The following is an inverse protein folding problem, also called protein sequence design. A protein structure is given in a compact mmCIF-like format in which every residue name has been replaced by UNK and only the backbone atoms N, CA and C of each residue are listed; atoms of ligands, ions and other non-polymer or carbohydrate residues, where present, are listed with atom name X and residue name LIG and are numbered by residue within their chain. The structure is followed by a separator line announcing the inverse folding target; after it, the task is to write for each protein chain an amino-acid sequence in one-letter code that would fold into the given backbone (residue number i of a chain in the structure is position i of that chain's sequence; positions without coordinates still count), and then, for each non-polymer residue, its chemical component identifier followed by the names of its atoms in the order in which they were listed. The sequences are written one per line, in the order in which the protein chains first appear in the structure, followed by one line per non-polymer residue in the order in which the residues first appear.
data_IF_466188829496
#
_entry.id   IF_466188829496
#
_cell.length_a   1.000
_cell.length_b   1.000
_cell.length_c   1.000
_cell.angle_alpha   90.00
_cell.angle_beta   90.00
_cell.angle_gamma   90.00
#
_symmetry.space_group_name_H-M   'P 1'
#
loop_
_entity.id
_entity.type
_entity.pdbx_description
1 polymer ?
#
# COMPACT_ATOMS: atom_id res chain seq x y z
N UNK A 1 -16.63 22.78 -68.51
CA UNK A 1 -15.46 21.39 -67.13
C UNK A 1 -16.80 20.30 -66.72
N UNK A 2 -17.05 19.27 -67.17
CA UNK A 2 -17.75 18.43 -66.37
C UNK A 2 -17.01 17.29 -64.87
N UNK A 3 -16.74 18.40 -63.91
CA UNK A 3 -16.47 17.56 -62.90
C UNK A 3 -17.22 15.92 -62.72
N UNK A 4 -16.45 14.73 -62.82
CA UNK A 4 -16.94 13.59 -62.79
C UNK A 4 -17.62 13.33 -61.64
N UNK A 5 -18.48 12.74 -61.60
CA UNK A 5 -19.75 12.25 -60.64
C UNK A 5 -19.00 12.09 -59.22
N UNK A 6 -17.50 10.85 -59.83
CA UNK A 6 -17.03 10.46 -59.13
C UNK A 6 -16.09 11.40 -57.61
N UNK A 7 -16.19 12.43 -58.16
CA UNK A 7 -15.40 13.03 -57.36
C UNK A 7 -16.01 14.38 -56.33
N UNK A 8 -17.49 14.25 -56.72
CA UNK A 8 -18.61 14.25 -56.02
C UNK A 8 -18.66 13.56 -55.08
N UNK A 9 -19.24 12.29 -55.18
CA UNK A 9 -19.02 11.30 -53.61
C UNK A 9 -18.11 10.84 -52.76
N UNK A 10 -16.77 11.43 -53.70
CA UNK A 10 -15.44 11.29 -52.08
C UNK A 10 -15.77 12.23 -51.43
N UNK A 11 -15.93 13.71 -52.48
CA UNK A 11 -15.99 14.72 -50.55
C UNK A 11 -17.52 14.83 -50.26
N UNK A 12 -18.56 14.20 -50.35
CA UNK A 12 -19.90 13.95 -49.63
C UNK A 12 -19.11 12.35 -48.48
N UNK A 13 -17.89 11.88 -48.90
CA UNK A 13 -18.51 10.47 -47.73
C UNK A 13 -17.23 11.27 -46.70
N UNK A 14 -16.12 12.06 -47.57
CA UNK A 14 -14.94 12.41 -46.24
C UNK A 14 -15.58 13.32 -45.35
N UNK A 15 -16.46 14.31 -45.78
CA UNK A 15 -17.14 15.53 -44.88
C UNK A 15 -17.88 14.79 -44.09
N UNK A 16 -18.33 13.28 -44.78
CA UNK A 16 -19.70 12.76 -43.49
C UNK A 16 -18.89 11.66 -42.44
N UNK A 17 -17.97 11.35 -42.69
CA UNK A 17 -16.89 10.55 -41.37
C UNK A 17 -16.00 11.52 -40.56
N UNK A 18 -15.88 12.96 -40.94
CA UNK A 18 -15.64 13.75 -40.14
C UNK A 18 -16.44 14.24 -39.36
N UNK A 19 -17.30 14.45 -39.21
CA UNK A 19 -18.75 14.98 -39.03
C UNK A 19 -18.85 14.02 -37.64
N UNK A 20 -19.09 12.12 -38.34
CA UNK A 20 -19.13 11.05 -37.33
C UNK A 20 -18.36 11.63 -35.87
N UNK A 21 -16.27 11.74 -36.23
CA UNK A 21 -15.65 11.82 -35.34
C UNK A 21 -15.53 12.84 -33.90
N UNK A 22 -16.15 14.20 -34.76
CA UNK A 22 -16.52 15.55 -33.74
C UNK A 22 -17.53 14.45 -33.43
N UNK A 23 -18.11 14.34 -33.23
CA UNK A 23 -19.63 13.65 -32.12
C UNK A 23 -19.04 13.17 -31.20
N UNK A 24 -18.62 12.33 -31.38
CA UNK A 24 -17.98 10.36 -30.51
C UNK A 24 -17.00 11.27 -29.65
N UNK A 25 -15.93 12.43 -30.18
CA UNK A 25 -15.11 13.44 -28.80
C UNK A 25 -15.98 13.96 -28.03
N UNK A 26 -17.14 14.36 -28.18
CA UNK A 26 -18.07 15.77 -27.30
C UNK A 26 -18.72 14.58 -26.55
N UNK A 27 -18.75 13.75 -26.68
CA UNK A 27 -19.78 12.52 -25.52
C UNK A 27 -18.59 11.73 -24.98
N UNK A 28 -17.28 11.97 -24.40
CA UNK A 28 -16.30 11.72 -23.39
C UNK A 28 -16.54 12.48 -22.06
N UNK A 29 -18.04 11.49 -21.48
CA UNK A 29 -17.71 11.68 -20.13
C UNK A 29 -16.79 11.40 -18.90
N UNK A 30 -15.88 12.53 -18.94
CA UNK A 30 -14.55 12.55 -17.29
C UNK A 30 -15.45 11.35 -16.86
N UNK A 31 -15.18 10.36 -16.43
CA UNK A 31 -15.47 9.40 -15.29
C UNK A 31 -14.68 10.29 -14.54
N UNK A 32 -15.14 10.74 -13.65
CA UNK A 32 -14.58 11.35 -12.31
C UNK A 32 -14.11 10.30 -11.40
N UNK A 33 -13.08 9.94 -10.84
CA UNK A 33 -12.25 9.25 -10.38
C UNK A 33 -13.39 8.87 -9.16
N UNK A 34 -14.20 8.06 -8.93
CA UNK A 34 -14.90 7.54 -7.70
C UNK A 34 -14.02 8.02 -6.81
N UNK A 35 -14.09 8.61 -5.55
CA UNK A 35 -12.98 9.20 -4.83
C UNK A 35 -13.39 7.67 -4.10
N UNK A 36 -12.40 6.70 -4.43
CA UNK A 36 -12.27 5.48 -3.23
C UNK A 36 -12.27 5.64 -2.00
N UNK A 37 -13.52 5.80 -1.35
CA UNK A 37 -13.71 6.24 0.22
C UNK A 37 -12.40 5.41 0.60
N UNK A 38 -11.63 6.31 1.32
CA UNK A 38 -10.47 5.55 2.38
C UNK A 38 -11.66 4.81 3.56
N UNK A 39 -11.74 3.40 3.41
CA UNK A 39 -12.18 2.88 4.24
C UNK A 39 -11.02 2.74 5.53
N UNK A 40 -12.07 3.64 6.36
CA UNK A 40 -11.01 4.20 7.42
C UNK A 40 -9.97 5.28 7.76
N UNK A 41 -10.06 6.05 8.68
CA UNK A 41 -8.66 7.53 8.55
C UNK A 41 -8.20 6.27 9.72
N UNK A 42 -7.37 5.45 8.90
CA UNK A 42 -6.11 4.84 9.62
C UNK A 42 -5.12 5.91 9.61
N UNK A 43 -5.12 5.86 11.11
CA UNK A 43 -3.93 7.02 12.06
C UNK A 43 -3.01 5.93 11.46
N UNK A 44 -2.38 7.15 10.28
CA UNK A 44 -1.20 6.76 9.59
C UNK A 44 -0.33 6.47 10.32
N UNK A 45 0.73 5.09 9.96
CA UNK A 45 1.94 4.37 11.08
C UNK A 45 3.10 5.58 11.56
N UNK A 46 2.98 6.68 12.46
CA UNK A 46 3.43 7.24 13.04
C UNK A 46 5.23 6.75 12.90
N UNK A 47 5.97 7.20 11.73
CA UNK A 47 7.58 6.60 11.21
C UNK A 47 8.67 7.22 12.46
N UNK A 48 9.10 6.36 13.05
CA UNK A 48 10.09 6.86 13.76
C UNK A 48 10.81 7.55 13.37
N UNK A 49 11.52 8.64 14.08
CA UNK A 49 12.78 9.80 13.36
C UNK A 49 13.75 9.08 13.10
N UNK A 50 14.27 9.56 11.86
CA UNK A 50 15.33 9.02 11.29
C UNK A 50 16.63 8.55 11.81
N UNK A 51 17.70 7.85 12.04
CA UNK A 51 18.49 7.50 12.86
C UNK A 51 18.25 6.87 14.38
N UNK A 52 17.19 6.72 14.45
CA UNK A 52 16.82 5.89 15.99
C UNK A 52 16.73 4.86 15.60
N UNK A 53 16.64 4.02 17.20
CA UNK A 53 16.60 2.19 17.11
C UNK A 53 15.28 2.34 16.51
N UNK A 54 14.10 3.07 16.90
CA UNK A 54 12.67 2.39 16.30
C UNK A 54 12.80 2.59 15.12
N UNK A 55 13.65 3.30 14.99
CA UNK A 55 13.26 3.81 12.67
C UNK A 55 14.10 2.46 12.45
N UNK A 56 15.30 2.26 12.80
CA UNK A 56 15.94 0.63 12.97
C UNK A 56 14.62 -0.44 12.53
N UNK A 57 13.96 0.13 14.04
CA UNK A 57 13.10 -1.55 14.30
C UNK A 57 11.73 -1.39 12.56
N UNK A 58 11.69 -0.17 12.64
CA UNK A 58 10.50 0.49 11.72
C UNK A 58 11.15 -0.67 10.32
N UNK A 59 12.14 -0.38 9.84
CA UNK A 59 12.49 -0.79 8.88
C UNK A 59 12.73 -2.61 8.49
N UNK A 60 13.18 -2.84 9.83
CA UNK A 60 13.06 -4.37 9.78
C UNK A 60 11.59 -4.57 9.91
N UNK A 61 10.47 -4.26 10.67
CA UNK A 61 9.32 -4.55 10.62
C UNK A 61 8.51 -4.51 8.94
N UNK A 62 8.42 -3.82 8.20
CA UNK A 62 8.32 -3.68 7.43
C UNK A 62 8.67 -4.70 6.32
N UNK A 63 10.34 -5.46 6.46
CA UNK A 63 10.85 -5.93 5.80
C UNK A 63 10.49 -7.84 5.82
N UNK A 64 10.15 -7.68 7.34
CA UNK A 64 10.01 -9.04 8.09
C UNK A 64 8.48 -9.72 9.12
N UNK A 65 7.59 -8.49 9.13
CA UNK A 65 6.28 -8.71 10.18
C UNK A 65 5.58 -7.56 10.07
N UNK A 66 5.42 -7.23 8.47
CA UNK A 66 4.22 -6.10 7.92
C UNK A 66 3.36 -7.15 7.26
N UNK A 67 3.81 -7.94 6.68
CA UNK A 67 3.42 -9.26 6.05
C UNK A 67 2.01 -9.53 7.05
N UNK A 68 2.11 -10.23 8.26
CA UNK A 68 1.28 -10.48 9.10
C UNK A 68 0.73 -9.71 10.22
N UNK A 69 1.24 -8.64 10.30
CA UNK A 69 0.52 -7.81 11.22
C UNK A 69 0.33 -6.31 11.04
N UNK A 70 -0.12 -6.55 9.43
CA UNK A 70 -0.23 -5.14 9.06
C UNK A 70 0.75 -4.09 8.82
N UNK A 71 0.50 -3.22 7.74
CA UNK A 71 1.90 -2.15 7.42
C UNK A 71 1.62 -0.90 8.58
N UNK A 72 0.84 -0.93 9.24
CA UNK A 72 0.00 0.08 9.98
C UNK A 72 0.75 -0.58 11.54
N UNK A 73 0.93 -1.84 11.56
CA UNK A 73 1.04 -2.74 12.67
C UNK A 73 -0.22 -2.99 13.68
N UNK A 74 -1.46 -3.02 12.74
CA UNK A 74 -2.78 -3.16 13.86
C UNK A 74 -3.24 -4.62 13.63
N UNK A 75 -3.06 -5.32 12.73
CA UNK A 75 -3.07 -6.61 12.61
C UNK A 75 -3.37 -6.99 11.22
N UNK A 76 -3.38 -8.09 10.83
CA UNK A 76 -3.58 -8.61 9.40
C UNK A 76 -4.33 -10.34 9.75
N UNK A 77 -3.22 -11.00 9.20
CA UNK A 77 -3.26 -12.86 9.94
C UNK A 77 -2.86 -12.70 11.68
N UNK A 78 -1.83 -11.84 12.05
CA UNK A 78 -1.11 -11.87 13.09
C UNK A 78 -2.01 -10.61 13.76
N UNK A 79 -1.94 -10.61 15.29
CA UNK A 79 -2.77 -9.37 16.37
C UNK A 79 -2.18 -8.34 15.83
N UNK A 80 -2.63 -7.07 16.25
CA UNK A 80 -2.54 -5.65 16.73
C UNK A 80 -1.22 -5.22 17.69
N UNK A 81 -0.27 -4.75 17.54
CA UNK A 81 0.84 -4.57 17.66
C UNK A 81 1.10 -3.06 18.51
N UNK A 82 0.00 -2.25 18.74
CA UNK A 82 -0.93 -0.79 19.22
C UNK A 82 -0.74 -1.64 20.92
N UNK A 83 -0.44 -0.97 22.07
CA UNK A 83 -0.68 -0.64 22.98
C UNK A 83 -0.30 -2.02 23.84
N UNK A 84 0.75 -2.73 23.31
CA UNK A 84 1.20 -4.27 23.87
C UNK A 84 1.45 -4.29 25.57
N UNK A 85 0.61 -4.79 26.49
CA UNK A 85 1.13 -5.38 27.56
C UNK A 85 2.28 -5.84 27.69
N UNK A 86 2.56 -6.58 27.25
CA UNK A 86 3.35 -7.76 27.60
C UNK A 86 4.84 -7.18 28.07
N UNK A 87 5.54 -8.18 28.43
CA UNK A 87 6.95 -7.39 29.32
C UNK A 87 7.68 -7.98 27.59
N UNK A 88 9.15 -6.74 27.64
CA UNK A 88 10.06 -6.96 26.85
C UNK A 88 10.67 -8.18 26.70
N UNK A 89 10.96 -9.15 27.77
CA UNK A 89 11.62 -10.06 27.54
C UNK A 89 10.49 -11.10 26.99
N UNK A 90 9.30 -11.13 27.18
CA UNK A 90 8.39 -11.85 26.38
C UNK A 90 8.43 -10.89 24.91
N UNK A 91 8.13 -10.08 24.52
CA UNK A 91 8.39 -10.02 23.22
C UNK A 91 9.45 -10.09 22.50
N UNK A 92 10.72 -9.78 23.03
CA UNK A 92 11.96 -10.41 22.37
C UNK A 92 11.84 -12.30 22.55
N UNK A 93 11.31 -12.86 23.31
CA UNK A 93 11.35 -14.84 23.28
C UNK A 93 10.40 -14.43 21.94
N UNK A 94 9.22 -14.24 21.97
CA UNK A 94 8.60 -14.45 21.14
C UNK A 94 8.93 -14.14 19.15
N UNK A 95 9.63 -13.14 19.19
CA UNK A 95 10.72 -12.32 18.17
C UNK A 95 11.41 -13.75 17.78
N UNK A 96 11.83 -13.99 18.60
CA UNK A 96 13.60 -14.84 18.40
C UNK A 96 12.87 -16.35 18.53
N UNK A 97 11.89 -16.79 18.91
CA UNK A 97 11.52 -18.46 19.19
C UNK A 97 10.20 -18.68 18.12
N UNK A 98 9.60 -17.43 17.69
CA UNK A 98 8.01 -17.88 17.12
C UNK A 98 7.12 -18.23 18.42
N UNK A 99 5.75 -18.64 17.35
CA UNK A 99 4.56 -19.44 18.04
C UNK A 99 4.60 -20.69 17.17
N UNK A 100 4.51 -21.39 17.49
CA UNK A 100 4.11 -22.81 16.73
C UNK A 100 2.85 -22.82 15.96
N UNK A 101 2.73 -22.47 14.74
CA UNK A 101 1.87 -22.70 13.99
C UNK A 101 0.63 -21.35 13.84
N UNK A 102 1.47 -20.08 14.63
CA UNK A 102 1.38 -18.82 14.20
C UNK A 102 2.00 -17.88 13.66
N UNK A 103 3.59 -18.18 14.38
CA UNK A 103 4.57 -16.65 13.82
C UNK A 103 5.63 -17.06 13.80
N UNK A 104 6.60 -17.17 12.86
CA UNK A 104 7.75 -17.87 12.91
C UNK A 104 8.86 -16.96 13.78
N UNK A 105 9.57 -18.07 14.12
CA UNK A 105 11.23 -17.83 14.49
C UNK A 105 11.95 -17.07 13.44
N UNK A 106 12.35 -15.96 13.97
CA UNK A 106 13.37 -15.06 13.84
C UNK A 106 15.06 -15.01 13.87
N UNK A 107 15.08 -15.89 15.13
CA UNK A 107 16.30 -15.76 16.10
C UNK A 107 17.45 -16.62 15.23
N UNK A 108 17.42 -16.53 14.27
CA UNK A 108 18.15 -17.29 12.97
C UNK A 108 18.58 -16.37 11.94
N UNK A 109 17.46 -15.50 11.85
CA UNK A 109 17.81 -14.20 10.42
C UNK A 109 18.38 -12.17 11.22
N UNK A 110 17.52 -13.07 12.46
CA UNK A 110 17.87 -11.19 12.97
C UNK A 110 19.00 -11.63 14.33
N UNK A 111 19.93 -10.76 14.11
CA UNK A 111 20.63 -10.37 15.43
C UNK A 111 20.12 -10.03 16.59
N UNK A 112 20.90 -10.07 17.38
CA UNK A 112 20.38 -9.15 18.79
C UNK A 112 20.00 -7.75 18.54
N UNK A 113 21.14 -7.19 18.66
CA UNK A 113 20.45 -5.15 18.15
C UNK A 113 19.24 -5.35 17.36
N UNK A 114 19.08 -5.83 16.12
CA UNK A 114 17.88 -5.93 15.56
C UNK A 114 16.65 -7.07 16.22
N UNK A 115 16.55 -7.68 16.82
CA UNK A 115 15.76 -7.75 18.09
C UNK A 115 15.53 -6.88 18.69
N UNK A 116 16.38 -6.06 19.39
CA UNK A 116 16.13 -4.55 20.55
C UNK A 116 15.53 -3.55 19.54
N UNK A 117 16.25 -3.42 18.04
CA UNK A 117 15.39 -1.97 17.23
C UNK A 117 14.18 -2.48 16.91
N UNK A 118 13.60 -3.92 16.85
CA UNK A 118 11.66 -4.38 16.69
C UNK A 118 11.59 -4.25 18.05
N UNK A 119 12.02 -4.21 19.25
CA UNK A 119 11.48 -4.00 20.23
C UNK A 119 11.05 -2.42 20.52
N UNK A 120 11.90 -1.89 20.12
CA UNK A 120 12.11 0.27 20.72
C UNK A 120 10.91 0.43 19.53
N UNK A 121 10.99 -0.02 17.82
CA UNK A 121 9.43 -0.10 17.62
C UNK A 121 8.34 -0.57 17.70
N UNK A 122 8.18 -1.19 18.17
CA UNK A 122 6.77 -2.09 18.71
C UNK A 122 6.60 -1.24 19.92
N UNK A 123 7.15 -0.82 21.01
CA UNK A 123 6.95 0.35 21.98
C UNK A 123 6.96 1.73 22.00
N UNK A 124 7.14 1.99 20.30
CA UNK A 124 6.76 3.61 19.89
C UNK A 124 5.49 3.48 19.50
N UNK A 125 4.67 2.24 18.81
CA UNK A 125 3.11 2.64 18.69
C UNK A 125 2.50 2.62 19.88
N UNK A 126 1.13 3.46 19.73
CA UNK A 126 0.75 4.20 20.59
C UNK A 126 -0.58 3.52 20.46
N UNK A 127 -1.43 3.67 21.09
CA UNK A 127 -3.28 3.63 21.19
C UNK A 127 -3.36 4.71 20.20
#
# INVERSE_FOLDING_TARGET
MKLSLELKGMILGTVSALAAIGIAVAAGEMVKPKPVAAAGADEALVIPPAGTLANRGYKLFMMNCAHCHGNDARGDEGPDLHGITKSDARITSMIKNGITGEMPKFGTKLTGTDTEALLAFVRSLKD
#
